data_IF_179263183703
#
_entry.id   IF_179263183703
#
_cell.length_a   1.000
_cell.length_b   1.000
_cell.length_c   1.000
_cell.angle_alpha   90.00
_cell.angle_beta   90.00
_cell.angle_gamma   90.00
#
_symmetry.space_group_name_H-M   'P 1'
#
loop_
_entity.id
_entity.type
_entity.pdbx_description
1 polymer ?
#
# COMPACT_ATOMS: atom_id res chain seq x y z
N UNK A 1 -14.94 -0.66 -18.11
CA UNK A 1 -16.31 -1.12 -17.65
C UNK A 1 -16.91 -0.28 -15.99
N UNK A 2 -16.57 0.90 -15.94
CA UNK A 2 -16.69 1.43 -14.75
C UNK A 2 -17.50 3.11 -14.58
N UNK A 3 -17.97 3.31 -15.74
CA UNK A 3 -18.46 4.73 -16.56
C UNK A 3 -19.90 5.07 -15.19
N UNK A 4 -20.33 3.76 -15.32
CA UNK A 4 -22.03 4.23 -14.57
C UNK A 4 -21.97 4.06 -13.26
N UNK A 5 -21.11 3.63 -12.38
CA UNK A 5 -20.95 3.95 -11.15
C UNK A 5 -20.99 5.28 -10.80
N UNK A 6 -20.00 5.84 -11.30
CA UNK A 6 -19.52 7.28 -10.60
C UNK A 6 -20.70 8.20 -11.33
N UNK A 7 -21.52 8.10 -11.87
CA UNK A 7 -22.74 8.75 -12.50
C UNK A 7 -23.99 8.75 -11.78
N UNK A 8 -23.90 7.78 -10.77
CA UNK A 8 -25.20 7.20 -10.16
C UNK A 8 -24.91 7.61 -8.96
N UNK A 9 -23.77 7.39 -8.11
CA UNK A 9 -23.67 7.91 -6.38
C UNK A 9 -22.64 9.09 -6.66
N UNK A 10 -23.36 9.89 -5.55
CA UNK A 10 -22.53 10.97 -5.41
C UNK A 10 -21.60 10.84 -4.33
N UNK A 11 -20.78 11.60 -4.75
CA UNK A 11 -19.42 11.27 -3.62
C UNK A 11 -18.20 10.39 -4.23
N UNK A 12 -18.78 9.49 -5.44
CA UNK A 12 -18.22 8.20 -6.27
C UNK A 12 -17.30 9.22 -7.15
N UNK A 13 -17.01 10.51 -7.59
CA UNK A 13 -16.54 11.21 -8.67
C UNK A 13 -15.19 10.82 -9.02
N UNK A 14 -14.26 10.61 -7.77
CA UNK A 14 -12.92 10.21 -7.73
C UNK A 14 -12.43 8.73 -7.42
N UNK A 15 -13.91 7.98 -7.52
CA UNK A 15 -13.52 6.03 -7.70
C UNK A 15 -13.03 5.67 -8.75
N UNK A 16 -11.86 4.93 -8.20
CA UNK A 16 -11.75 4.19 -9.78
C UNK A 16 -11.85 2.45 -9.04
N UNK A 17 -11.90 1.45 -9.94
CA UNK A 17 -11.86 0.16 -9.51
C UNK A 17 -11.08 -0.75 -9.13
N UNK A 18 -9.54 0.02 -9.10
CA UNK A 18 -8.21 -0.20 -8.43
C UNK A 18 -8.37 -0.03 -6.94
N UNK A 19 -9.02 1.06 -6.49
CA UNK A 19 -8.89 1.79 -5.10
C UNK A 19 -8.91 0.55 -4.14
N UNK A 20 -10.11 0.06 -4.13
CA UNK A 20 -10.47 -1.35 -3.21
C UNK A 20 -8.81 -2.12 -3.47
N UNK A 21 -8.49 -2.57 -4.12
CA UNK A 21 -7.38 -3.33 -4.11
C UNK A 21 -5.84 -2.56 -3.32
N UNK A 22 -5.87 -1.39 -3.78
CA UNK A 22 -5.03 -0.70 -3.29
C UNK A 22 -5.11 -0.28 -1.82
N UNK A 23 -6.10 -0.38 -1.19
CA UNK A 23 -6.87 -0.02 0.16
C UNK A 23 -6.34 -1.41 0.98
N UNK A 24 -6.99 -2.75 -0.01
CA UNK A 24 -6.50 -3.77 1.39
C UNK A 24 -5.07 -4.08 0.77
N UNK A 25 -4.34 -3.90 0.32
CA UNK A 25 -3.34 -3.70 -0.22
C UNK A 25 -2.41 -3.13 0.96
N UNK A 26 -2.67 -1.83 1.55
CA UNK A 26 -1.55 -0.46 1.89
C UNK A 26 -2.18 -1.51 3.38
N UNK A 27 -3.18 -1.90 3.97
CA UNK A 27 -3.84 -2.33 5.08
C UNK A 27 -3.12 -3.70 5.54
N UNK A 28 -2.61 -4.28 4.62
CA UNK A 28 -2.35 -5.79 4.93
C UNK A 28 -0.75 -5.54 5.39
N UNK A 29 -0.07 -4.61 4.39
CA UNK A 29 1.12 -4.39 4.58
C UNK A 29 1.59 -3.66 5.66
N UNK A 30 0.81 -2.80 6.50
CA UNK A 30 0.81 -1.76 7.34
C UNK A 30 0.68 -2.43 8.60
N UNK A 31 0.01 -3.59 8.71
CA UNK A 31 -0.08 -4.71 9.94
C UNK A 31 0.82 -5.51 10.04
N UNK A 32 1.66 -5.66 9.12
CA UNK A 32 2.88 -6.16 8.82
C UNK A 32 2.92 -8.10 7.94
N UNK A 33 1.72 -8.16 7.49
CA UNK A 33 1.49 -9.26 6.60
C UNK A 33 3.04 -9.49 5.33
N UNK A 34 3.51 -10.24 5.23
CA UNK A 34 4.47 -10.53 4.20
C UNK A 34 3.65 -10.23 2.85
N UNK A 35 4.71 -9.60 1.91
CA UNK A 35 4.19 -8.85 0.68
C UNK A 35 3.61 -10.56 -0.08
N UNK A 36 4.25 -11.76 -0.06
CA UNK A 36 4.44 -12.69 -1.24
C UNK A 36 2.51 -13.27 -0.50
N UNK A 37 2.69 -13.53 0.61
CA UNK A 37 0.85 -13.74 1.30
C UNK A 37 -0.01 -12.26 0.58
N UNK A 38 0.24 -11.44 0.75
CA UNK A 38 -0.75 -10.42 0.16
C UNK A 38 -0.90 -10.61 -1.45
N UNK A 39 0.55 -10.75 -2.14
CA UNK A 39 0.23 -10.98 -3.74
C UNK A 39 -0.74 -12.46 -4.28
N UNK A 40 -0.45 -13.77 -3.19
CA UNK A 40 -1.43 -14.83 -3.29
C UNK A 40 -2.74 -14.48 -2.96
N UNK A 41 -3.11 -13.33 -1.76
CA UNK A 41 -4.50 -13.14 -1.71
C UNK A 41 -5.59 -12.74 -2.62
N UNK A 42 -4.58 -11.64 -3.45
CA UNK A 42 -4.51 -10.52 -4.26
C UNK A 42 -4.73 -11.48 -5.78
N UNK A 43 -4.20 -12.65 -5.95
CA UNK A 43 -4.21 -13.67 -7.43
C UNK A 43 -3.85 -12.58 -8.11
N UNK A 44 -2.62 -12.12 -8.12
CA UNK A 44 -2.16 -11.42 -9.16
C UNK A 44 -0.81 -12.40 -9.73
N UNK A 45 -0.89 -12.35 -11.10
CA UNK A 45 -0.14 -13.19 -12.03
C UNK A 45 1.35 -12.44 -12.05
N UNK A 46 1.59 -11.15 -11.69
CA UNK A 46 2.38 -10.39 -11.67
C UNK A 46 2.90 -9.83 -10.50
N UNK A 47 4.27 -9.88 -9.66
CA UNK A 47 4.33 -8.97 -8.58
C UNK A 47 4.96 -7.77 -8.50
N UNK A 48 4.76 -6.91 -10.13
CA UNK A 48 5.46 -6.12 -9.93
C UNK A 48 5.04 -4.52 -10.13
N UNK A 49 3.65 -5.06 -9.26
CA UNK A 49 2.27 -4.46 -9.15
C UNK A 49 2.16 -4.20 -7.45
N UNK A 50 2.70 -4.94 -7.18
CA UNK A 50 2.88 -5.06 -5.43
C UNK A 50 3.93 -4.49 -4.55
N UNK A 51 5.06 -4.98 -5.71
CA UNK A 51 6.56 -4.17 -5.08
C UNK A 51 6.38 -2.80 -5.75
N UNK A 52 6.07 -2.43 -6.38
CA UNK A 52 6.07 -0.58 -7.31
C UNK A 52 6.15 0.42 -6.06
N UNK A 53 4.48 -0.12 -5.12
CA UNK A 53 3.92 0.42 -4.04
C UNK A 53 4.36 0.11 -2.84
N UNK A 54 5.07 -1.42 -2.45
CA UNK A 54 6.05 -1.76 -1.51
C UNK A 54 7.27 -1.22 -1.81
N UNK A 55 8.48 -0.60 -3.06
CA UNK A 55 8.87 0.08 -2.39
C UNK A 55 9.16 1.43 -2.54
N UNK A 56 8.07 2.16 -2.38
CA UNK A 56 8.04 3.75 -1.82
C UNK A 56 7.90 3.42 0.06
N UNK A 57 7.17 2.62 0.44
CA UNK A 57 6.35 2.36 1.43
C UNK A 57 7.57 2.26 2.76
N UNK A 58 8.68 0.94 2.20
CA UNK A 58 9.70 0.61 3.19
C UNK A 58 10.91 1.33 3.26
N UNK A 59 11.12 1.91 1.94
CA UNK A 59 12.43 2.95 1.77
C UNK A 59 11.57 4.12 3.24
N UNK A 60 10.04 4.90 3.21
CA UNK A 60 10.52 5.40 4.49
C UNK A 60 10.43 5.05 5.59
N UNK A 61 9.65 3.40 5.55
CA UNK A 61 9.66 2.68 7.33
C UNK A 61 11.19 2.82 7.67
N UNK A 62 12.60 2.19 6.44
CA UNK A 62 13.57 2.38 6.78
C UNK A 62 14.03 3.59 7.34
N UNK A 63 13.96 4.68 6.49
CA UNK A 63 14.59 6.26 6.80
C UNK A 63 14.31 6.42 8.29
N UNK A 64 12.69 6.10 8.45
CA UNK A 64 12.19 6.62 10.10
C UNK A 64 12.79 5.61 10.83
N UNK A 65 13.32 4.27 11.06
CA UNK A 65 13.69 3.46 11.91
C UNK A 65 15.26 4.46 11.93
N UNK A 66 15.86 4.36 11.11
CA UNK A 66 17.40 5.16 10.74
C UNK A 66 17.49 6.19 11.91
N UNK A 67 16.46 6.96 11.67
CA UNK A 67 16.04 8.80 11.81
C UNK A 67 15.75 8.18 13.77
N UNK A 68 14.74 6.94 14.54
CA UNK A 68 14.64 6.80 15.44
C UNK A 68 16.08 6.27 16.33
N UNK A 69 16.71 5.45 15.46
CA UNK A 69 18.15 5.12 15.82
C UNK A 69 19.25 6.21 16.16
N UNK A 70 19.46 7.32 15.23
CA UNK A 70 19.98 8.66 15.19
C UNK A 70 19.87 9.78 16.39
N UNK A 71 18.45 9.50 17.07
CA UNK A 71 18.01 10.05 18.14
C UNK A 71 18.34 9.47 19.42
N UNK A 72 18.04 8.02 19.61
CA UNK A 72 18.50 7.06 21.27
C UNK A 72 19.99 7.46 20.44
N UNK A 73 20.75 7.34 19.94
CA UNK A 73 22.25 7.27 20.02
C UNK A 73 22.94 9.01 20.38
N UNK A 74 22.07 9.86 19.34
CA UNK A 74 22.76 11.38 19.57
C UNK A 74 22.25 11.89 21.13
N UNK A 75 21.44 10.99 21.96
CA UNK A 75 20.86 11.88 23.51
C UNK A 75 22.06 10.92 24.53
N UNK A 76 22.87 10.42 24.12
CA UNK A 76 23.93 10.12 24.92
C UNK A 76 25.17 10.12 24.87
#
# INVERSE_FOLDING_TARGET
>A
MTRSAKKKLEGFEDFHFHMPRHTFTSNLLSNGAAPKDVQELLGHADVSTTMNIYAHSKREAKRTSARLLDKVVGEA
#
